data_IF_484906705451
#
_entry.id   IF_484906705451
#
_cell.length_a   1.000
_cell.length_b   1.000
_cell.length_c   1.000
_cell.angle_alpha   90.00
_cell.angle_beta   90.00
_cell.angle_gamma   90.00
#
_symmetry.space_group_name_H-M   'P 1'
#
loop_
_entity.id
_entity.type
_entity.pdbx_description
1 polymer ?
#
# COMPACT_ATOMS: atom_id res chain seq x y z
N UNK A 1 22.08 -3.51 -14.33
CA UNK A 1 21.84 -4.83 -13.03
C UNK A 1 22.06 -3.17 -12.15
N UNK A 2 20.74 -3.07 -12.72
CA UNK A 2 20.00 -1.73 -11.26
C UNK A 2 20.06 -2.63 -9.39
N UNK A 3 21.37 -2.17 -8.74
CA UNK A 3 21.14 -3.15 -7.85
C UNK A 3 20.09 -2.28 -6.39
N UNK A 4 19.14 -2.68 -5.69
CA UNK A 4 18.23 -2.39 -5.20
C UNK A 4 18.90 -1.50 -4.14
N UNK A 5 19.16 0.19 -4.20
CA UNK A 5 19.30 0.85 -3.31
C UNK A 5 17.99 1.52 -2.91
N UNK A 6 16.65 0.69 -2.88
CA UNK A 6 15.64 1.45 -2.07
C UNK A 6 15.84 1.81 -0.48
N UNK A 7 15.69 2.93 -0.46
CA UNK A 7 16.27 3.64 0.85
C UNK A 7 15.03 2.64 2.07
N UNK A 8 15.42 3.05 3.21
CA UNK A 8 14.31 1.56 4.29
C UNK A 8 13.00 2.63 4.11
N UNK A 9 12.81 3.46 3.99
CA UNK A 9 11.61 3.99 3.48
C UNK A 9 10.80 3.55 2.61
N UNK A 10 11.02 3.71 1.59
CA UNK A 10 10.93 2.68 0.42
C UNK A 10 10.32 1.19 0.36
N UNK A 11 11.09 0.41 0.92
CA UNK A 11 11.16 -0.80 1.40
C UNK A 11 9.92 -0.90 2.15
N UNK A 12 9.83 0.02 3.17
CA UNK A 12 8.47 -0.18 3.81
C UNK A 12 7.34 0.59 3.28
N UNK A 13 7.28 1.02 2.33
CA UNK A 13 6.44 1.46 1.52
C UNK A 13 5.99 0.44 0.99
N UNK A 14 6.84 -0.18 0.05
CA UNK A 14 6.51 -1.79 -0.55
C UNK A 14 5.72 -2.60 -0.18
N UNK A 15 6.12 -2.59 1.26
CA UNK A 15 5.22 -3.69 2.12
C UNK A 15 4.18 -3.23 2.35
N UNK A 16 4.07 -1.82 2.96
CA UNK A 16 3.00 -1.40 3.30
C UNK A 16 1.83 -1.40 1.86
N UNK A 17 1.92 -1.39 1.16
CA UNK A 17 1.37 -1.86 -0.48
C UNK A 17 0.43 -3.25 -0.33
N UNK A 18 1.18 -4.03 0.22
CA UNK A 18 0.44 -5.15 0.07
C UNK A 18 -0.79 -5.54 1.34
N UNK A 19 -0.71 -4.32 2.57
CA UNK A 19 -2.16 -4.29 3.41
C UNK A 19 -3.44 -4.65 2.38
N UNK A 20 -4.14 -5.25 3.00
CA UNK A 20 -5.56 -6.12 2.14
C UNK A 20 -6.39 -4.99 1.82
N UNK A 21 -6.68 -3.74 3.11
CA UNK A 21 -7.57 -2.93 2.92
C UNK A 21 -6.52 -1.79 1.32
N UNK A 22 -5.15 -1.76 1.58
CA UNK A 22 -4.86 -0.74 0.54
C UNK A 22 -5.11 -1.42 -0.75
N UNK A 23 -4.86 -2.84 -0.84
CA UNK A 23 -4.84 -3.87 -2.30
C UNK A 23 -6.68 -4.07 -2.68
N UNK A 24 -7.56 -3.46 -1.98
CA UNK A 24 -8.95 -3.16 -2.19
C UNK A 24 -9.02 -2.53 -3.13
N UNK A 25 -8.42 -1.48 -2.26
CA UNK A 25 -8.54 0.12 -2.82
C UNK A 25 -7.98 0.14 -4.28
N UNK A 26 -6.52 -0.55 -4.08
CA UNK A 26 -6.25 -0.39 -5.45
C UNK A 26 -6.17 -0.86 -6.00
N UNK A 27 -7.14 -2.25 -6.37
CA UNK A 27 -7.91 -3.41 -7.24
C UNK A 27 -9.48 -2.55 -7.63
N UNK A 28 -10.06 -1.64 -6.69
CA UNK A 28 -10.77 -0.74 -7.60
C UNK A 28 -10.81 -0.15 -8.30
N UNK A 29 -9.58 0.21 -8.58
CA UNK A 29 -8.37 1.54 -10.13
C UNK A 29 -7.89 0.76 -10.91
N UNK A 30 -6.96 -0.67 -10.64
CA UNK A 30 -6.41 -1.09 -11.32
C UNK A 30 -6.75 -2.28 -11.88
N UNK A 31 -7.69 -3.09 -10.97
CA UNK A 31 -8.03 -4.67 -11.63
C UNK A 31 -9.31 -4.05 -13.07
N UNK A 32 -8.68 -5.42 -14.09
CA UNK A 32 -9.74 -5.82 -14.78
C UNK A 32 -11.53 -5.39 -14.36
N UNK A 33 -11.83 -4.49 -15.47
CA UNK A 33 -13.25 -4.02 -14.76
C UNK A 33 -14.54 -5.27 -15.16
N UNK A 34 -14.45 -5.96 -14.39
CA UNK A 34 -15.58 -7.13 -14.86
C UNK A 34 -16.79 -6.78 -14.08
N UNK A 35 -17.90 -7.50 -14.32
CA UNK A 35 -19.63 -7.63 -13.95
C UNK A 35 -19.19 -7.34 -12.53
N UNK A 36 -18.88 -8.31 -11.81
CA UNK A 36 -18.63 -8.12 -10.67
C UNK A 36 -17.88 -7.87 -10.33
N UNK A 37 -16.78 -6.92 -10.44
CA UNK A 37 -15.85 -6.27 -10.06
C UNK A 37 -16.85 -4.60 -9.74
N UNK A 38 -16.88 -4.12 -11.45
CA UNK A 38 -18.26 -3.07 -11.51
C UNK A 38 -18.87 -2.66 -10.22
N UNK A 39 -19.68 -4.29 -10.07
CA UNK A 39 -21.03 -4.12 -8.32
C UNK A 39 -20.55 -4.02 -7.55
N UNK A 40 -19.27 -4.47 -6.82
CA UNK A 40 -18.37 -4.57 -6.20
C UNK A 40 -17.60 -3.00 -5.99
N UNK A 41 -17.76 -2.04 -6.45
CA UNK A 41 -17.24 -0.77 -6.53
C UNK A 41 -17.73 -0.19 -6.41
N UNK A 42 -19.25 -0.49 -7.05
CA UNK A 42 -20.14 0.83 -6.62
C UNK A 42 -20.56 0.29 -5.17
N UNK A 43 -20.93 -0.68 -3.98
CA UNK A 43 -21.16 -1.13 -3.38
C UNK A 43 -20.54 -0.44 -2.44
N UNK A 44 -18.95 -0.58 -2.56
CA UNK A 44 -18.03 -0.14 -1.72
C UNK A 44 -17.73 1.20 -1.96
N UNK A 45 -17.79 1.91 -2.72
CA UNK A 45 -17.34 3.16 -3.03
C UNK A 45 -17.32 4.57 -2.21
N UNK A 46 -17.76 4.33 -1.56
CA UNK A 46 -18.15 5.13 0.09
C UNK A 46 -16.86 4.63 1.03
N UNK A 47 -16.60 3.83 0.88
CA UNK A 47 -15.45 2.97 1.82
C UNK A 47 -13.93 3.17 1.44
N UNK A 48 -13.60 3.19 0.12
CA UNK A 48 -12.94 3.26 -0.65
C UNK A 48 -12.47 4.43 -0.80
N UNK A 49 -13.77 5.56 -1.14
CA UNK A 49 -12.78 6.99 -1.06
C UNK A 49 -12.78 7.97 0.45
N UNK A 50 -12.94 7.26 1.14
CA UNK A 50 -12.67 7.01 3.02
C UNK A 50 -11.44 6.82 3.28
N UNK A 51 -10.76 5.99 2.32
CA UNK A 51 -10.18 5.73 2.51
C UNK A 51 -8.40 5.99 2.45
N UNK A 52 -7.13 5.90 3.32
CA UNK A 52 -6.64 6.80 3.61
C UNK A 52 -5.51 6.13 3.88
N UNK A 53 -4.36 6.00 2.66
CA UNK A 53 -3.04 5.39 3.28
C UNK A 53 -2.11 6.50 4.12
N UNK A 54 -1.38 6.33 5.27
CA UNK A 54 -0.47 6.68 6.30
C UNK A 54 0.75 7.45 5.57
N UNK A 55 1.18 8.55 5.57
CA UNK A 55 2.26 9.27 4.73
C UNK A 55 3.51 8.43 5.21
N UNK A 56 3.27 7.77 7.25
CA UNK A 56 4.17 7.16 7.50
C UNK A 56 3.84 5.90 7.19
N UNK A 57 4.75 4.78 6.36
CA UNK A 57 4.39 3.43 6.25
C UNK A 57 4.83 2.30 7.35
N UNK A 58 5.36 2.70 8.23
CA UNK A 58 5.57 2.21 9.30
C UNK A 58 3.93 1.62 10.17
N UNK A 59 3.38 3.05 10.00
CA UNK A 59 2.04 2.95 11.04
C UNK A 59 0.94 2.29 9.99
N UNK A 60 0.80 2.30 8.28
CA UNK A 60 1.02 1.15 7.73
C UNK A 60 1.02 -0.15 8.03
N UNK A 61 2.51 -0.58 8.38
CA UNK A 61 2.62 -2.09 8.71
C UNK A 61 2.27 -2.70 10.05
N UNK A 62 2.18 -1.77 11.26
CA UNK A 62 1.43 -2.08 12.19
C UNK A 62 0.05 -2.06 12.13
N UNK A 63 -0.60 -1.22 11.29
CA UNK A 63 -2.23 -1.59 11.18
C UNK A 63 -2.29 -3.03 10.87
N UNK A 64 -1.70 -2.86 9.70
CA UNK A 64 -1.91 -4.19 8.86
C UNK A 64 -1.53 -5.66 9.66
N UNK A 65 -0.40 -5.16 10.33
CA UNK A 65 0.12 -6.60 11.34
C UNK A 65 1.15 -7.23 10.15
N UNK A 66 1.82 -6.31 9.24
CA UNK A 66 2.84 -6.95 8.47
C UNK A 66 4.23 -6.61 8.92
N UNK A 67 4.87 -7.80 8.84
CA UNK A 67 6.27 -7.38 9.15
C UNK A 67 6.95 -6.53 8.55
N UNK A 68 8.22 -5.44 9.66
CA UNK A 68 8.90 -4.43 8.94
C UNK A 68 10.23 -4.62 8.29
N UNK A 69 10.24 -4.04 7.28
CA UNK A 69 11.52 -5.23 6.72
C UNK A 69 12.23 -4.21 7.20
N UNK A 70 13.81 -5.02 7.72
CA UNK A 70 14.99 -4.77 8.22
C UNK A 70 16.34 -4.17 7.26
N UNK A 71 16.03 -2.96 6.80
CA UNK A 71 17.05 -2.54 5.73
C UNK A 71 17.43 -1.34 6.80
N UNK A 72 18.87 -0.86 6.36
CA UNK A 72 19.85 0.13 7.14
C UNK A 72 19.21 1.42 6.60
N UNK A 73 18.85 1.90 7.50
CA UNK A 73 18.33 3.38 7.62
C UNK A 73 19.65 4.28 6.16
N UNK A 74 18.68 4.62 5.22
CA UNK A 74 19.35 5.32 3.93
C UNK A 74 19.28 6.39 4.92
N UNK A 75 20.75 7.23 4.33
CA UNK A 75 20.58 8.99 4.79
C UNK A 75 19.39 9.65 4.43
N UNK A 76 19.03 10.59 5.92
CA UNK A 76 17.74 11.37 5.46
C UNK A 76 18.31 12.39 4.17
N UNK A 77 17.30 12.11 2.75
CA UNK A 77 17.49 13.31 2.26
C UNK A 77 17.32 14.64 2.40
N UNK A 78 16.93 15.76 2.89
CA UNK A 78 17.57 17.08 3.34
C UNK A 78 16.69 17.90 1.75
#
# INVERSE_FOLDING_TARGET
>A
MFRDTSTPWVAQAEAALKCPATQAVLNSVRAPLTLRRFVSNVVHSFEFTRYRIDRVPLNELIRCGLEVPDVSPAPARE
#
